data_IF_890297916781
#
_entry.id   IF_890297916781
#
_cell.length_a   1.000
_cell.length_b   1.000
_cell.length_c   1.000
_cell.angle_alpha   90.00
_cell.angle_beta   90.00
_cell.angle_gamma   90.00
#
_symmetry.space_group_name_H-M   'P 1'
#
loop_
_entity.id
_entity.type
_entity.pdbx_description
1 polymer ?
#
# COMPACT_ATOMS: atom_id res chain seq x y z
N UNK A 1 -20.80 2.11 -5.54
CA UNK A 1 -20.65 1.31 -6.88
C UNK A 1 -19.34 0.61 -6.86
N UNK A 2 -18.67 -0.24 -6.84
CA UNK A 2 -17.50 -0.56 -6.81
C UNK A 2 -16.89 -0.13 -8.39
N UNK A 3 -15.63 0.85 -8.26
CA UNK A 3 -15.33 1.73 -9.84
C UNK A 3 -14.67 0.73 -10.52
N UNK A 4 -13.89 -0.09 -9.61
CA UNK A 4 -12.68 -1.01 -10.26
C UNK A 4 -12.50 -2.45 -9.33
N UNK A 5 -11.88 -3.26 -9.89
CA UNK A 5 -11.50 -4.25 -9.22
C UNK A 5 -10.45 -5.06 -10.17
N UNK A 6 -9.21 -5.92 -8.77
CA UNK A 6 -8.61 -6.47 -9.48
C UNK A 6 -8.51 -7.78 -8.92
N UNK A 7 -8.43 -8.79 -9.64
CA UNK A 7 -8.65 -10.36 -9.42
C UNK A 7 -7.01 -10.33 -8.68
N UNK A 8 -6.96 -10.98 -7.58
CA UNK A 8 -5.84 -11.24 -7.00
C UNK A 8 -5.03 -13.07 -7.75
N UNK A 9 -3.82 -13.21 -7.73
CA UNK A 9 -3.54 -15.11 -8.07
C UNK A 9 -3.57 -15.09 -6.53
N UNK A 10 -3.88 -16.32 -6.45
CA UNK A 10 -3.37 -17.48 -5.07
C UNK A 10 -2.21 -16.58 -4.10
N UNK A 11 -1.33 -16.57 -4.98
CA UNK A 11 -0.22 -16.00 -4.00
C UNK A 11 -0.14 -14.97 -3.38
N UNK A 12 -0.88 -13.97 -4.13
CA UNK A 12 -0.78 -11.93 -4.04
C UNK A 12 -2.09 -12.82 -2.15
N UNK A 13 -2.82 -13.22 -3.11
CA UNK A 13 -4.48 -13.51 -1.75
C UNK A 13 -3.56 -14.01 -0.68
N UNK A 14 -3.09 -15.06 -0.77
CA UNK A 14 -2.31 -15.43 0.72
C UNK A 14 -1.47 -14.73 1.01
N UNK A 15 -0.48 -13.89 0.66
CA UNK A 15 0.24 -12.29 1.40
C UNK A 15 -0.91 -11.60 1.67
N UNK A 16 -1.84 -10.82 1.42
CA UNK A 16 -3.06 -10.10 1.81
C UNK A 16 -3.38 -10.86 3.20
N UNK A 17 -3.63 -11.65 2.73
CA UNK A 17 -4.45 -12.44 4.02
C UNK A 17 -3.50 -13.22 5.49
N UNK A 18 -1.97 -13.13 4.95
CA UNK A 18 -1.17 -13.31 5.80
C UNK A 18 -0.95 -12.20 6.84
N UNK A 19 -0.72 -10.70 5.96
CA UNK A 19 -0.45 -9.30 6.31
C UNK A 19 -1.98 -8.87 7.62
N UNK A 20 -3.12 -9.35 6.79
CA UNK A 20 -4.09 -8.59 7.47
C UNK A 20 -4.28 -9.93 9.12
N UNK A 21 -3.76 -10.98 8.82
CA UNK A 21 -3.89 -11.83 10.04
C UNK A 21 -3.00 -11.29 10.66
N UNK A 22 -1.63 -10.60 10.26
CA UNK A 22 -0.87 -10.02 11.16
C UNK A 22 -0.83 -9.00 12.28
N UNK A 23 -1.89 -8.25 11.39
CA UNK A 23 -2.62 -6.70 11.16
C UNK A 23 -3.46 -6.93 12.68
N UNK A 24 -4.25 -8.42 13.41
CA UNK A 24 -5.46 -8.58 13.59
C UNK A 24 -4.55 -9.39 14.91
N UNK A 25 -3.60 -10.23 14.96
CA UNK A 25 -3.07 -11.04 15.72
C UNK A 25 -1.94 -10.25 16.40
N UNK A 26 -1.10 -9.16 16.13
CA UNK A 26 -0.19 -8.38 16.78
C UNK A 26 -0.48 -7.63 17.55
N UNK A 27 0.19 -7.70 18.83
CA UNK A 27 -0.20 -6.24 19.84
C UNK A 27 0.49 -5.14 19.71
N UNK A 28 1.75 -5.18 18.42
CA UNK A 28 2.14 -4.26 18.27
C UNK A 28 0.92 -2.54 17.66
N UNK A 29 -0.08 -3.51 17.10
CA UNK A 29 -0.85 -2.22 16.81
C UNK A 29 -1.33 -1.29 18.03
N UNK A 30 -0.86 -1.78 19.11
CA UNK A 30 -1.31 -1.12 20.24
C UNK A 30 -0.06 0.15 20.84
N UNK A 31 1.05 -0.27 19.86
CA UNK A 31 2.34 1.13 20.64
C UNK A 31 2.04 2.21 19.41
N UNK A 32 1.87 1.72 17.90
CA UNK A 32 2.01 3.06 16.94
C UNK A 32 0.41 3.18 17.15
N UNK A 33 -0.17 4.33 17.05
CA UNK A 33 -0.92 4.93 16.67
C UNK A 33 -1.85 4.53 15.23
N UNK A 34 -1.77 3.08 15.09
CA UNK A 34 -2.37 3.18 13.70
C UNK A 34 -3.84 2.51 14.25
N UNK A 35 -4.71 2.98 13.25
CA UNK A 35 -6.02 2.49 13.42
C UNK A 35 -6.72 1.20 13.04
N UNK A 36 -6.80 0.19 13.79
CA UNK A 36 -6.85 -1.10 13.49
C UNK A 36 -8.16 -1.29 12.43
N UNK A 37 -8.71 -0.14 11.97
CA UNK A 37 -9.86 -0.13 10.88
C UNK A 37 -8.94 0.32 9.92
N UNK A 38 -7.94 0.15 9.74
CA UNK A 38 -6.86 0.60 8.46
C UNK A 38 -5.63 0.21 7.75
N UNK A 39 -6.08 -1.16 7.25
CA UNK A 39 -5.13 -1.92 6.98
C UNK A 39 -3.59 -1.61 5.45
N UNK A 40 -4.46 -0.68 5.35
CA UNK A 40 -3.90 0.61 4.72
C UNK A 40 -2.70 1.10 5.11
N UNK A 41 -2.78 1.76 6.14
CA UNK A 41 -2.00 2.52 6.92
C UNK A 41 -0.65 0.92 7.63
N UNK A 42 -1.55 0.58 7.62
CA UNK A 42 -0.40 -0.95 8.81
C UNK A 42 0.67 -1.15 7.12
N UNK A 43 0.03 -1.35 6.25
CA UNK A 43 0.80 -2.02 4.90
C UNK A 43 1.99 -0.98 4.87
N UNK A 44 1.46 0.53 4.67
CA UNK A 44 2.60 1.25 4.37
C UNK A 44 3.75 1.34 5.08
N UNK A 45 3.59 1.27 6.40
CA UNK A 45 4.17 1.65 8.11
C UNK A 45 5.43 0.56 7.99
N UNK A 46 5.29 -0.47 7.61
CA UNK A 46 6.00 -1.83 7.28
C UNK A 46 7.26 -1.66 6.40
N UNK A 47 6.68 -0.72 5.40
CA UNK A 47 7.84 -0.50 4.60
C UNK A 47 8.34 0.99 4.37
N UNK A 48 8.21 1.52 4.83
CA UNK A 48 8.43 3.19 5.15
C UNK A 48 9.59 3.08 6.62
N UNK A 49 10.53 4.29 5.76
CA UNK A 49 11.23 4.09 7.16
C UNK A 49 10.87 4.75 8.13
N UNK A 50 11.76 6.09 9.42
CA UNK A 50 11.30 6.17 10.24
C UNK A 50 10.58 7.58 10.57
N UNK A 51 10.78 8.40 9.00
CA UNK A 51 9.80 9.46 8.90
C UNK A 51 8.95 8.98 8.25
N UNK A 52 8.37 7.79 7.68
CA UNK A 52 7.40 7.32 6.79
C UNK A 52 7.48 7.23 5.12
N UNK A 53 8.56 7.83 5.21
CA UNK A 53 9.16 8.09 3.61
C UNK A 53 10.03 6.29 2.83
N UNK A 54 9.98 6.28 1.60
CA UNK A 54 10.14 4.86 0.64
C UNK A 54 11.82 5.09 1.47
N UNK A 55 12.02 3.79 2.07
CA UNK A 55 12.96 2.73 2.63
C UNK A 55 14.22 2.89 1.51
N UNK A 56 13.93 3.32 -0.20
CA UNK A 56 15.21 2.98 -0.87
C UNK A 56 15.50 4.46 -0.95
N UNK A 57 15.00 5.66 -1.41
CA UNK A 57 15.63 6.85 -1.09
C UNK A 57 15.49 7.63 0.45
N UNK A 58 15.19 7.39 1.11
CA UNK A 58 14.26 7.85 2.27
C UNK A 58 14.11 9.80 2.56
N UNK A 59 13.31 9.57 0.81
CA UNK A 59 13.14 11.39 1.02
C UNK A 59 11.72 10.88 0.15
N UNK A 60 11.27 10.44 -0.98
CA UNK A 60 9.83 10.23 -0.86
C UNK A 60 8.55 9.55 -0.40
N UNK A 61 7.49 9.69 -0.54
CA UNK A 61 6.69 8.93 0.33
C UNK A 61 6.16 7.82 -0.46
N UNK A 62 5.56 6.91 -0.07
CA UNK A 62 5.54 5.43 -0.74
C UNK A 62 3.68 5.48 -1.62
N UNK A 63 4.31 6.25 -3.35
CA UNK A 63 2.93 5.82 -4.02
C UNK A 63 2.82 4.59 -4.41
N UNK A 64 3.16 3.77 -4.32
CA UNK A 64 3.48 2.13 -4.87
C UNK A 64 3.68 1.23 -4.40
N UNK A 65 2.21 0.27 -4.42
CA UNK A 65 2.17 -1.12 -3.26
C UNK A 65 2.44 -2.20 -4.45
N UNK A 66 2.99 -2.65 -4.15
CA UNK A 66 3.48 -4.02 -4.81
C UNK A 66 2.89 -5.01 -5.08
N UNK A 67 2.53 -6.40 -5.61
CA UNK A 67 1.65 -7.54 -5.05
C UNK A 67 2.02 -8.34 -3.60
N UNK A 68 3.07 -7.62 -3.66
CA UNK A 68 4.13 -8.41 -2.31
C UNK A 68 3.60 -7.87 -1.02
N UNK A 69 3.07 -7.01 -1.32
CA UNK A 69 2.28 -5.89 -0.37
C UNK A 69 3.61 -4.65 0.25
N UNK A 70 4.63 -4.67 -0.48
CA UNK A 70 5.86 -4.41 0.20
C UNK A 70 5.41 -2.79 -1.06
N UNK A 71 5.65 -1.28 -0.22
CA UNK A 71 5.33 -0.19 -0.75
C UNK A 71 6.61 0.57 -0.82
N UNK A 72 6.64 1.14 -2.07
CA UNK A 72 7.69 2.18 -2.37
C UNK A 72 7.30 3.31 -3.12
N UNK A 73 8.19 4.53 -3.45
CA UNK A 73 8.19 5.50 -3.96
C UNK A 73 8.31 5.01 -5.87
N UNK A 74 7.23 5.51 -6.55
CA UNK A 74 7.48 5.15 -7.96
C UNK A 74 8.36 5.36 -8.52
N UNK A 75 9.99 6.15 -8.58
CA UNK A 75 10.96 7.15 -8.33
C UNK A 75 11.70 5.61 -8.53
N UNK A 76 11.79 5.14 -7.06
CA UNK A 76 12.66 4.22 -7.00
C UNK A 76 12.46 2.69 -7.66
N UNK A 77 11.15 2.16 -8.00
CA UNK A 77 10.54 1.20 -9.02
C UNK A 77 11.06 1.78 -10.41
N UNK A 78 10.81 2.86 -11.03
CA UNK A 78 10.93 2.73 -12.25
C UNK A 78 12.86 2.80 -12.30
N UNK A 79 13.39 3.33 -11.48
CA UNK A 79 15.11 3.40 -11.93
C UNK A 79 14.99 1.86 -11.73
N UNK A 80 15.16 0.64 -10.71
CA UNK A 80 14.95 -0.34 -10.50
C UNK A 80 14.64 -1.19 -11.79
N UNK A 81 13.65 -0.74 -12.42
CA UNK A 81 13.31 -1.49 -13.45
C UNK A 81 14.19 -0.85 -15.08
N UNK A 82 14.74 0.04 -14.80
CA UNK A 82 15.90 0.45 -15.54
C UNK A 82 16.90 -0.33 -15.77
N UNK A 83 17.35 -0.11 -14.61
CA UNK A 83 18.76 -1.70 -14.32
C UNK A 83 18.50 -2.84 -14.07
N UNK A 84 17.37 -3.19 -14.02
CA UNK A 84 17.08 -4.79 -13.79
C UNK A 84 16.52 -5.50 -14.44
N UNK A 85 16.57 -6.17 -15.75
CA UNK A 85 15.97 -6.67 -16.46
C UNK A 85 14.70 -7.77 -15.73
N UNK A 86 14.98 -8.39 -14.76
CA UNK A 86 14.32 -9.44 -14.08
C UNK A 86 14.30 -8.48 -12.45
N UNK A 87 12.94 -7.78 -12.29
CA UNK A 87 12.27 -7.12 -10.99
C UNK A 87 12.52 -7.80 -10.15
N UNK A 88 12.82 -7.86 -8.42
CA UNK A 88 12.22 -8.92 -7.82
C UNK A 88 12.57 -7.81 -6.47
N UNK A 89 11.08 -7.42 -5.60
CA UNK A 89 11.16 -6.71 -4.52
C UNK A 89 12.34 -6.62 -3.56
N UNK A 90 12.77 -5.07 -3.17
CA UNK A 90 14.17 -5.19 -2.64
C UNK A 90 14.01 -5.79 -0.96
N UNK A 91 12.89 -5.50 -0.78
CA UNK A 91 12.78 -6.31 1.00
C UNK A 91 12.51 -7.74 0.88
N UNK A 92 11.17 -8.60 0.00
CA UNK A 92 10.78 -9.83 0.20
C UNK A 92 11.59 -10.77 -1.27
N UNK A 93 12.53 -10.41 -2.00
CA UNK A 93 12.74 -11.28 -3.17
C UNK A 93 11.96 -11.50 -3.88
N UNK A 94 10.87 -11.38 -3.80
CA UNK A 94 9.19 -11.65 -4.73
C UNK A 94 9.95 -11.05 -6.11
N UNK A 95 9.82 -12.37 -6.86
CA UNK A 95 10.09 -11.82 -8.53
C UNK A 95 8.61 -11.01 -9.06
N UNK A 96 8.03 -9.84 -9.44
CA UNK A 96 7.17 -9.53 -10.12
C UNK A 96 7.69 -8.99 -11.31
N UNK A 97 6.80 -9.37 -12.73
CA UNK A 97 7.29 -9.23 -13.82
C UNK A 97 6.76 -8.14 -14.33
N UNK A 98 5.89 -7.36 -13.94
CA UNK A 98 5.40 -5.47 -14.43
C UNK A 98 4.83 -5.34 -13.21
N UNK A 99 6.02 -4.53 -12.04
CA UNK A 99 5.73 -3.77 -11.18
C UNK A 99 5.01 -2.77 -10.51
N UNK A 100 5.08 -2.19 -11.71
CA UNK A 100 4.36 -0.74 -11.74
C UNK A 100 2.53 -1.31 -12.57
N UNK A 101 2.79 -1.58 -13.58
CA UNK A 101 1.41 -2.23 -13.78
C UNK A 101 0.47 -3.07 -12.99
N UNK A 102 1.20 -4.07 -12.17
CA UNK A 102 0.82 -4.94 -11.56
C UNK A 102 0.15 -4.45 -10.00
N UNK A 103 0.84 -2.93 -9.63
CA UNK A 103 1.06 -2.38 -8.22
C UNK A 103 -0.88 -1.74 -7.81
N UNK A 104 -0.79 -1.55 -6.46
CA UNK A 104 -1.96 -0.69 -6.20
C UNK A 104 -1.40 0.50 -5.71
N UNK A 105 -2.27 1.60 -6.35
CA UNK A 105 -2.00 3.34 -6.38
C UNK A 105 -2.60 3.36 -4.71
N UNK A 106 -1.07 3.78 -3.81
CA UNK A 106 -1.93 4.26 -2.79
C UNK A 106 -2.82 5.55 -2.83
N UNK A 107 -3.92 5.55 -2.54
CA UNK A 107 -4.71 6.81 -2.69
C UNK A 107 -4.14 7.85 -1.54
N UNK A 108 -4.29 9.01 -1.87
CA UNK A 108 -3.81 10.19 -0.95
C UNK A 108 -5.58 10.35 0.34
N UNK A 109 -4.44 10.21 1.63
CA UNK A 109 -5.94 10.64 2.20
C UNK A 109 -6.91 12.12 1.79
N UNK A 110 -8.30 11.78 1.77
CA UNK A 110 -9.23 12.69 1.00
C UNK A 110 -9.00 14.02 2.31
N UNK A 111 -9.43 15.24 1.88
CA UNK A 111 -8.95 16.27 2.50
C UNK A 111 -10.08 16.46 3.39
N UNK A 112 -10.44 17.43 4.49
CA UNK A 112 -11.48 17.34 4.87
C UNK A 112 -13.35 18.03 4.41
N UNK A 113 -12.43 18.70 3.54
CA UNK A 113 -13.66 19.28 2.60
C UNK A 113 -14.67 18.59 1.79
N UNK A 114 -13.49 17.22 1.07
CA UNK A 114 -14.20 16.50 0.58
C UNK A 114 -14.86 15.47 0.99
N UNK A 115 -14.30 15.04 2.38
CA UNK A 115 -15.22 14.17 3.54
C UNK A 115 -16.77 14.64 3.36
N UNK A 116 -16.37 15.57 4.07
CA UNK A 116 -17.99 16.67 4.03
C UNK A 116 -18.98 16.76 2.93
N UNK A 117 -18.33 17.31 1.31
CA UNK A 117 -19.48 17.66 0.46
C UNK A 117 -19.76 15.70 0.17
N UNK A 118 -18.98 14.75 0.45
CA UNK A 118 -19.66 13.04 0.77
C UNK A 118 -20.52 13.13 1.26
N UNK A 119 -20.44 13.35 2.82
CA UNK A 119 -21.18 13.17 3.66
C UNK A 119 -22.53 14.19 3.40
N UNK A 120 -22.48 14.91 3.21
CA UNK A 120 -23.66 16.19 2.66
C UNK A 120 -24.66 15.35 1.56
N UNK A 121 -23.73 14.76 0.32
CA UNK A 121 -24.50 13.70 -0.79
C UNK A 121 -25.05 12.85 -0.08
N UNK A 122 -24.78 11.79 0.65
CA UNK A 122 -25.51 10.67 1.40
C UNK A 122 -26.16 11.03 2.29
N UNK A 123 -25.96 12.37 2.92
CA UNK A 123 -27.50 12.84 3.80
C UNK A 123 -28.74 13.04 3.00
N UNK A 124 -28.51 13.54 1.73
CA UNK A 124 -29.60 13.64 0.91
C UNK A 124 -30.14 12.81 0.59
N UNK A 125 -29.67 11.72 -0.02
CA UNK A 125 -30.26 10.10 -0.40
C UNK A 125 -31.20 9.42 0.35
N UNK A 126 -31.01 9.77 2.09
CA UNK A 126 -31.81 9.37 2.82
C UNK A 126 -33.18 9.63 3.33
#
# INVERSE_FOLDING_TARGET
MVVSYKELTFREFLSTYDLHKLMITTKESRKRSVDPMSTSQFILTQTSDVEGNCVICMENINDLLLPCLHAFCIRCIANEMEYRHDFSCPICKTKIKNPIDDSWEVPDAPNQSEVNAYLKEVARDL
#
